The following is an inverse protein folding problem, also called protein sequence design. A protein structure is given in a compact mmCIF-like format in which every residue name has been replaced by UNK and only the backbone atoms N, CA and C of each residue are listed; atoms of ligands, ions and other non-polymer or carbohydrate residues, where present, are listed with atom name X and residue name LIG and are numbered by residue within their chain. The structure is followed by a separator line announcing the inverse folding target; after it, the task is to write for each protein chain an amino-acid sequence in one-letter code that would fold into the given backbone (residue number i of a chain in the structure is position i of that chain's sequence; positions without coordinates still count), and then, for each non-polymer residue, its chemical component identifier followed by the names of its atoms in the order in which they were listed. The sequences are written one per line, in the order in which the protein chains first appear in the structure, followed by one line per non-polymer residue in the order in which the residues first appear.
data_IF_257751498960
#
_entry.id   IF_257751498960
#
_cell.length_a   1.000
_cell.length_b   1.000
_cell.length_c   1.000
_cell.angle_alpha   90.00
_cell.angle_beta   90.00
_cell.angle_gamma   90.00
#
_symmetry.space_group_name_H-M   'P 1'
#
loop_
_entity.id
_entity.type
_entity.pdbx_description
1 polymer ?
#
# COMPACT_ATOMS: atom_id res chain seq x y z
N UNK A 1 -50.31 -7.66 -6.60
CA UNK A 1 -48.88 -7.76 -7.86
C UNK A 1 -48.40 -6.12 -8.08
N UNK A 2 -47.20 -6.10 -8.22
CA UNK A 2 -46.17 -4.87 -8.09
C UNK A 2 -45.37 -4.67 -7.02
N UNK A 3 -44.10 -5.42 -6.53
CA UNK A 3 -43.06 -5.28 -6.00
C UNK A 3 -42.63 -3.82 -6.13
N UNK A 4 -42.48 -2.96 -4.89
CA UNK A 4 -41.80 -1.75 -5.16
C UNK A 4 -40.08 -2.40 -4.90
N UNK A 5 -39.68 -1.84 -5.92
CA UNK A 5 -37.93 -2.22 -6.02
C UNK A 5 -37.35 -1.30 -5.25
N UNK A 6 -36.56 -1.45 -4.15
CA UNK A 6 -35.95 -0.88 -3.16
C UNK A 6 -34.24 -0.23 -4.04
N UNK A 7 -34.40 1.29 -4.57
CA UNK A 7 -33.27 1.37 -5.01
C UNK A 7 -32.22 0.66 -3.98
N UNK A 8 -31.26 -0.12 -4.82
CA UNK A 8 -30.05 -0.67 -4.30
C UNK A 8 -29.21 0.74 -4.20
N UNK A 9 -28.92 0.88 -3.05
CA UNK A 9 -28.04 1.65 -2.55
C UNK A 9 -26.41 1.19 -2.83
N UNK A 10 -25.81 2.24 -3.48
CA UNK A 10 -24.69 2.44 -4.09
C UNK A 10 -23.92 2.14 -2.73
N UNK A 11 -23.70 1.19 -2.41
CA UNK A 11 -22.53 1.12 -1.22
C UNK A 11 -21.07 0.82 -2.14
N UNK A 12 -20.39 2.01 -2.42
CA UNK A 12 -19.73 2.16 -2.79
C UNK A 12 -18.37 3.33 -2.04
N UNK A 13 -17.93 2.37 -1.21
CA UNK A 13 -16.51 3.55 -1.03
C UNK A 13 -16.23 4.59 -1.58
N UNK A 14 -16.23 5.66 -1.50
CA UNK A 14 -15.96 6.57 -2.04
C UNK A 14 -14.12 6.43 -1.79
N UNK A 15 -13.60 6.04 -2.79
CA UNK A 15 -11.66 5.50 -3.27
C UNK A 15 -11.17 7.00 -3.78
N UNK A 16 -11.47 7.52 -2.79
CA UNK A 16 -10.62 9.24 -3.00
C UNK A 16 -9.18 8.96 -3.28
N UNK A 17 -8.24 9.71 -3.60
CA UNK A 17 -7.03 10.05 -3.53
C UNK A 17 -6.10 10.56 -2.53
N UNK A 18 -5.12 10.46 -1.67
CA UNK A 18 -4.40 11.24 -0.56
C UNK A 18 -3.82 12.38 -1.09
N UNK A 19 -3.73 13.46 -0.32
CA UNK A 19 -2.83 14.62 -0.95
C UNK A 19 -1.66 14.44 -1.88
N UNK A 20 -1.42 13.54 -1.74
CA UNK A 20 -0.10 13.06 -2.64
C UNK A 20 -0.23 12.08 -3.89
N UNK A 21 -1.89 12.17 -4.27
CA UNK A 21 -1.97 11.39 -5.15
C UNK A 21 -2.08 9.95 -5.84
N UNK A 22 -2.16 9.43 -4.11
CA UNK A 22 -1.78 8.03 -3.59
C UNK A 22 -3.03 7.31 -3.19
N UNK A 23 -3.14 5.96 -3.50
CA UNK A 23 -4.18 4.93 -2.82
C UNK A 23 -3.45 4.44 -1.79
N UNK A 24 -3.78 3.77 -0.92
CA UNK A 24 -3.24 2.83 -0.10
C UNK A 24 -3.58 1.47 -0.59
N UNK A 25 -2.73 0.34 -0.15
CA UNK A 25 -3.25 -1.23 -0.51
C UNK A 25 -4.66 -1.79 0.00
N UNK A 26 -4.62 -1.29 0.72
CA UNK A 26 -6.07 -1.58 1.88
C UNK A 26 -7.29 -1.32 1.10
N UNK A 27 -7.18 0.16 0.59
CA UNK A 27 -8.30 0.93 -0.67
C UNK A 27 -8.31 0.46 -1.57
N UNK A 28 -7.29 -0.42 -2.10
CA UNK A 28 -7.41 -1.00 -3.72
C UNK A 28 -7.77 -2.31 -3.65
N UNK A 29 -7.47 -2.97 -2.45
CA UNK A 29 -8.01 -4.48 -2.41
C UNK A 29 -9.46 -4.40 -1.86
N UNK A 30 -9.71 -3.39 -0.95
CA UNK A 30 -11.31 -3.44 -0.97
C UNK A 30 -12.66 -2.83 -2.10
N UNK A 31 -11.86 -1.55 -2.75
CA UNK A 31 -12.20 -1.45 -4.49
C UNK A 31 -12.35 -2.49 -5.28
N UNK A 32 -11.70 -3.53 -5.36
CA UNK A 32 -11.64 -4.71 -5.90
C UNK A 32 -12.66 -5.92 -5.24
N UNK A 33 -12.66 -5.47 -3.85
CA UNK A 33 -13.02 -7.06 -3.45
C UNK A 33 -12.45 -8.57 -3.42
N UNK A 34 -11.31 -8.49 -3.90
CA UNK A 34 -10.66 -9.33 -3.89
C UNK A 34 -9.27 -9.21 -3.64
N UNK A 35 -8.78 -10.24 -3.70
CA UNK A 35 -6.86 -10.45 -3.18
C UNK A 35 -6.38 -9.71 -4.36
N UNK A 36 -4.82 -9.34 -4.35
CA UNK A 36 -4.48 -9.54 -5.40
C UNK A 36 -4.17 -10.75 -6.29
N UNK A 37 -3.41 -10.99 -7.62
CA UNK A 37 -3.07 -12.00 -8.45
C UNK A 37 -1.18 -11.91 -7.98
N UNK A 38 -1.00 -13.02 -8.26
CA UNK A 38 0.70 -12.90 -8.20
C UNK A 38 1.77 -12.19 -9.32
N UNK A 39 0.99 -11.87 -10.22
CA UNK A 39 1.73 -11.10 -10.91
C UNK A 39 1.75 -9.76 -10.49
N UNK A 40 0.71 -9.23 -9.63
CA UNK A 40 0.44 -7.80 -9.27
C UNK A 40 1.54 -8.27 -8.01
N UNK A 41 1.20 -8.92 -6.92
CA UNK A 41 2.27 -9.03 -5.81
C UNK A 41 3.90 -9.10 -6.22
N UNK A 42 4.15 -9.88 -8.01
CA UNK A 42 5.03 -9.39 -8.42
C UNK A 42 5.98 -7.88 -8.48
N UNK A 43 4.82 -7.70 -9.68
CA UNK A 43 5.10 -5.84 -10.01
C UNK A 43 5.03 -5.05 -8.02
N UNK A 44 4.68 -5.36 -7.70
CA UNK A 44 4.28 -4.57 -6.34
C UNK A 44 5.71 -4.70 -5.67
N UNK A 45 5.75 -6.08 -5.49
CA UNK A 45 7.76 -6.32 -4.70
C UNK A 45 8.23 -5.08 -5.85
N UNK A 46 8.89 -5.53 -6.86
CA UNK A 46 9.29 -4.87 -7.98
C UNK A 46 9.65 -3.46 -7.71
N UNK A 47 8.68 -2.97 -7.89
CA UNK A 47 8.07 -0.94 -7.52
C UNK A 47 8.49 -0.89 -6.45
N UNK A 48 8.19 -1.62 -5.13
CA UNK A 48 8.43 -1.55 -4.05
C UNK A 48 9.65 -1.46 -3.47
N UNK A 49 10.86 -2.42 -4.06
CA UNK A 49 12.03 -2.57 -3.67
C UNK A 49 13.04 -1.42 -4.65
N UNK A 50 12.87 -0.94 -5.79
CA UNK A 50 13.21 0.62 -6.66
C UNK A 50 12.95 1.36 -5.86
N UNK A 51 11.86 2.20 -5.52
CA UNK A 51 11.20 3.13 -4.36
C UNK A 51 12.48 3.21 -3.04
N UNK A 52 12.88 1.76 -2.65
CA UNK A 52 13.35 1.55 -1.27
C UNK A 52 14.87 1.76 -1.67
N UNK A 53 15.21 1.05 -2.51
CA UNK A 53 16.91 1.51 -3.04
C UNK A 53 17.08 2.79 -3.33
N UNK A 54 16.32 3.50 -4.14
CA UNK A 54 16.17 5.16 -4.32
C UNK A 54 16.19 5.89 -2.91
N UNK A 55 15.20 5.95 -2.30
CA UNK A 55 15.05 6.08 -0.71
C UNK A 55 16.84 5.86 0.18
N UNK A 56 17.19 4.77 0.20
CA UNK A 56 18.58 4.40 0.43
C UNK A 56 19.61 4.72 0.40
N UNK A 57 19.74 5.64 -1.13
CA UNK A 57 20.51 6.36 -1.70
C UNK A 57 20.32 7.42 -1.04
N UNK A 58 19.34 8.29 -0.56
CA UNK A 58 18.91 9.66 0.01
C UNK A 58 19.15 9.76 1.22
N UNK A 59 19.26 8.57 1.95
CA UNK A 59 19.97 8.57 3.36
C UNK A 59 18.69 9.38 4.01
N UNK A 60 17.15 9.11 3.84
CA UNK A 60 16.39 9.01 4.39
C UNK A 60 15.99 8.35 5.89
N UNK A 61 15.24 8.69 6.96
CA UNK A 61 14.95 7.46 7.86
C UNK A 61 13.89 6.89 7.33
N UNK A 62 14.22 5.49 6.99
CA UNK A 62 12.94 4.59 6.59
C UNK A 62 12.39 3.91 8.12
N UNK A 63 10.83 3.09 7.81
CA UNK A 63 9.97 2.69 8.52
C UNK A 63 9.91 1.72 7.92
N UNK A 64 9.96 0.03 8.10
CA UNK A 64 9.11 -1.46 7.58
C UNK A 64 7.63 -0.62 6.99
N UNK A 65 7.02 -1.03 6.35
CA UNK A 65 5.64 -1.22 6.07
C UNK A 65 4.82 -2.19 6.63
N UNK A 66 4.46 -2.46 7.92
CA UNK A 66 3.95 -3.46 8.50
C UNK A 66 2.63 -3.95 8.37
N UNK A 67 1.56 -2.86 7.37
CA UNK A 67 0.45 -3.27 7.15
C UNK A 67 0.06 -2.58 5.64
N UNK A 68 -0.91 -3.21 5.08
CA UNK A 68 -1.93 -2.80 4.12
C UNK A 68 -1.84 -1.18 3.93
N UNK A 69 -1.98 -0.62 5.04
CA UNK A 69 -2.50 0.72 4.88
C UNK A 69 -1.35 1.36 4.48
N UNK A 70 0.14 0.89 4.74
CA UNK A 70 1.17 1.92 4.52
C UNK A 70 1.86 1.97 3.04
N UNK A 71 1.29 1.05 2.73
CA UNK A 71 1.78 0.81 1.26
C UNK A 71 0.77 1.77 0.04
N UNK A 72 1.50 2.79 -0.40
CA UNK A 72 0.94 3.81 -1.21
C UNK A 72 1.11 3.77 -2.53
N UNK A 73 0.78 3.62 -3.27
CA UNK A 73 0.60 3.35 -4.94
C UNK A 73 0.10 4.89 -5.94
N UNK A 74 0.60 5.27 -6.35
CA UNK A 74 0.14 6.02 -7.32
C UNK A 74 -0.40 5.84 -8.28
N UNK A 75 -0.99 6.23 -9.27
CA UNK A 75 -2.18 6.13 -10.60
C UNK A 75 -1.32 5.17 -12.15
N UNK A 76 -0.12 5.28 -11.64
CA UNK A 76 0.67 5.04 -12.48
C UNK A 76 1.29 3.19 -12.28
N UNK A 77 1.09 3.14 -10.81
CA UNK A 77 1.36 1.99 -10.38
C UNK A 77 3.07 2.11 -10.07
N UNK A 78 3.40 2.78 -9.47
CA UNK A 78 4.95 3.05 -8.98
C UNK A 78 4.50 3.65 -7.38
N UNK A 79 5.27 2.91 -6.63
CA UNK A 79 5.07 2.83 -5.21
C UNK A 79 6.27 4.39 -4.87
N UNK A 80 4.76 5.00 -3.77
CA UNK A 80 5.19 6.74 -3.43
C UNK A 80 6.34 6.32 -2.08
N UNK A 81 7.15 7.09 -2.14
CA UNK A 81 8.20 7.29 -0.98
C UNK A 81 7.74 7.46 0.95
N UNK A 82 6.77 8.18 0.68
CA UNK A 82 5.79 7.46 1.80
C UNK A 82 5.43 6.31 2.58
N UNK A 83 5.64 5.36 1.46
CA UNK A 83 5.22 3.95 2.30
C UNK A 83 6.67 3.97 2.97
N UNK A 84 7.94 4.32 2.92
CA UNK A 84 8.61 4.26 4.23
C UNK A 84 8.71 5.28 5.01
N UNK A 85 8.25 6.00 4.82
CA UNK A 85 7.93 7.33 5.85
C UNK A 85 7.27 7.18 7.16
N UNK A 86 7.81 7.78 8.48
CA UNK A 86 6.65 7.71 9.07
C UNK A 86 5.64 8.16 9.16
N UNK A 87 4.78 7.45 9.69
CA UNK A 87 3.35 7.91 9.65
C UNK A 87 3.29 8.12 11.15
N UNK A 88 2.94 9.78 11.47
CA UNK A 88 2.88 10.16 12.91
C UNK A 88 2.12 9.21 14.01
N UNK A 89 0.98 8.87 13.62
CA UNK A 89 0.41 7.84 14.70
C UNK A 89 0.61 6.47 14.40
N UNK A 90 1.88 5.47 14.05
CA UNK A 90 2.26 4.18 13.99
C UNK A 90 3.67 4.18 15.18
N UNK A 91 3.39 3.99 15.70
CA UNK A 91 4.71 3.73 16.76
C UNK A 91 5.19 2.39 16.94
N UNK A 92 4.61 1.47 15.87
CA UNK A 92 4.90 0.01 16.20
C UNK A 92 5.69 -0.01 15.32
N UNK A 93 6.38 0.89 13.99
CA UNK A 93 6.75 0.38 12.82
C UNK A 93 8.62 0.15 13.56
N UNK A 94 9.06 -0.45 12.80
CA UNK A 94 10.41 -0.02 13.41
C UNK A 94 11.68 0.26 11.97
N UNK A 95 11.88 1.29 12.93
CA UNK A 95 13.13 2.09 12.17
C UNK A 95 13.99 1.47 11.45
N UNK A 96 14.30 1.07 9.89
CA UNK A 96 15.53 0.26 8.90
C UNK A 96 16.52 0.52 9.57
N UNK A 97 17.80 0.13 9.95
CA UNK A 97 19.09 0.47 10.03
C UNK A 97 19.53 -0.26 8.71
N UNK A 98 19.27 -0.98 8.25
CA UNK A 98 20.35 -1.40 7.04
C UNK A 98 19.46 -2.15 5.68
N UNK A 99 19.77 -2.36 4.55
CA UNK A 99 19.17 -2.96 3.68
C UNK A 99 18.56 -4.57 3.86
N UNK A 100 19.59 -4.77 4.66
CA UNK A 100 19.41 -6.39 4.92
C UNK A 100 17.96 -6.64 5.64
N UNK A 101 17.23 -5.52 6.09
CA UNK A 101 16.20 -5.80 7.21
C UNK A 101 15.08 -5.50 5.69
N UNK A 102 15.41 -5.02 4.79
CA UNK A 102 14.33 -4.43 3.75
C UNK A 102 13.43 -5.84 3.54
N UNK A 103 14.75 -6.61 2.56
CA UNK A 103 14.29 -7.65 1.82
C UNK A 103 13.72 -8.58 2.30
N UNK A 104 13.85 -9.22 3.88
CA UNK A 104 12.91 -9.72 4.19
C UNK A 104 10.99 -9.93 4.72
N UNK A 105 11.40 -8.12 4.53
CA UNK A 105 9.82 -8.16 5.68
C UNK A 105 8.88 -7.85 4.30
N UNK A 106 9.19 -7.31 3.26
CA UNK A 106 8.54 -7.06 2.33
C UNK A 106 7.87 -8.79 1.50
N UNK A 107 8.23 -9.79 2.40
CA UNK A 107 8.25 -10.84 1.55
C UNK A 107 7.03 -11.75 2.16
N UNK A 108 6.47 -11.45 3.44
CA UNK A 108 5.80 -12.48 4.17
C UNK A 108 4.44 -11.76 4.79
N UNK A 109 4.36 -10.62 5.63
CA UNK A 109 3.44 -10.37 6.63
C UNK A 109 2.70 -9.08 5.95
N UNK A 110 2.87 -8.60 4.79
CA UNK A 110 1.66 -7.43 4.08
C UNK A 110 0.43 -8.38 2.79
N UNK A 111 1.37 -9.67 2.75
CA UNK A 111 -0.24 -10.44 1.67
C UNK A 111 -0.63 -11.53 2.45
N UNK A 112 -0.43 -11.94 3.70
CA UNK A 112 -0.67 -13.30 4.57
C UNK A 112 -2.55 -12.80 5.16
#
# INVERSE_FOLDING_TARGET
MMRKEAAGSPGGTDIALNSADCLNLQQILQAFNSNISEEHAWALFYQASKCYQKCLDEGTAYYLPTELGHVLLHKDGTVHPGTLMYIRDDSSREKVKSEHEVSPTLRFDVLT
#
